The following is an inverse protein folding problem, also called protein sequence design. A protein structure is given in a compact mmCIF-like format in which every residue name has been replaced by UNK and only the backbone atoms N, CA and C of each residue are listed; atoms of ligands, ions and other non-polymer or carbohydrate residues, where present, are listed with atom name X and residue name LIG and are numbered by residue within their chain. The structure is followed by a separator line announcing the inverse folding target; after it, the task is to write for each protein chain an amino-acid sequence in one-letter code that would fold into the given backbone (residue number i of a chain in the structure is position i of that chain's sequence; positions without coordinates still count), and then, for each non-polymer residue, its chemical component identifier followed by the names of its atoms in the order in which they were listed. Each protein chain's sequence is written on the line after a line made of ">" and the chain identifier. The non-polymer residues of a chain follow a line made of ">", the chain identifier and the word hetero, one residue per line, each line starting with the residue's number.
data_IF_428688380345
#
_entry.id   IF_428688380345
#
_cell.length_a   1.000
_cell.length_b   1.000
_cell.length_c   1.000
_cell.angle_alpha   90.00
_cell.angle_beta   90.00
_cell.angle_gamma   90.00
#
_symmetry.space_group_name_H-M   'P 1'
#
loop_
_entity.id
_entity.type
_entity.pdbx_description
1 polymer ?
#
# COMPACT_ATOMS: atom_id res chain seq x y z
N UNK A 1 16.62 -15.76 11.45
CA UNK A 1 14.49 -14.49 11.58
C UNK A 1 15.41 -13.60 10.59
N UNK A 2 14.19 -13.33 9.63
CA UNK A 2 14.43 -12.40 8.54
C UNK A 2 13.29 -11.53 8.87
N UNK A 3 13.29 -9.99 8.44
CA UNK A 3 12.28 -9.09 8.52
C UNK A 3 11.08 -9.16 8.03
N UNK A 4 10.85 -10.44 7.32
CA UNK A 4 9.39 -10.71 7.17
C UNK A 4 9.23 -11.99 7.94
N UNK A 5 9.20 -12.61 8.71
CA UNK A 5 8.90 -13.56 9.26
C UNK A 5 7.60 -13.24 10.05
N UNK A 6 6.37 -13.85 8.76
CA UNK A 6 5.00 -14.03 9.39
C UNK A 6 4.76 -14.68 8.18
N UNK A 7 3.48 -15.30 9.15
CA UNK A 7 2.71 -16.79 8.15
C UNK A 7 2.21 -15.82 6.90
N UNK A 8 2.32 -15.01 6.86
CA UNK A 8 0.91 -14.84 5.57
C UNK A 8 2.43 -14.03 4.45
N UNK A 9 3.53 -14.25 4.84
CA UNK A 9 4.52 -13.86 3.91
C UNK A 9 4.93 -15.26 3.12
N UNK A 10 4.91 -16.08 4.40
CA UNK A 10 5.52 -18.07 3.86
C UNK A 10 4.23 -17.94 3.07
N UNK A 11 3.32 -18.07 2.96
CA UNK A 11 2.06 -18.60 2.19
C UNK A 11 2.21 -17.92 1.15
N UNK A 12 2.46 -16.80 0.56
CA UNK A 12 2.86 -15.85 -0.16
C UNK A 12 4.00 -16.63 -1.15
N UNK A 13 5.17 -16.57 -0.43
CA UNK A 13 6.06 -17.38 -0.68
C UNK A 13 6.16 -18.97 -1.24
N UNK A 14 5.34 -19.52 -0.87
CA UNK A 14 4.59 -21.12 -1.31
C UNK A 14 3.98 -20.83 -2.46
N UNK A 15 3.08 -20.12 -2.49
CA UNK A 15 1.88 -20.07 -3.39
C UNK A 15 3.53 -19.36 -4.99
N UNK A 16 3.96 -18.75 -4.57
CA UNK A 16 4.96 -18.48 -5.59
C UNK A 16 6.19 -19.68 -5.92
N UNK A 17 6.34 -20.71 -5.23
CA UNK A 17 7.17 -21.72 -5.06
C UNK A 17 6.26 -22.73 -6.27
N UNK A 18 5.01 -23.14 -6.13
CA UNK A 18 4.10 -23.94 -6.51
C UNK A 18 4.52 -23.71 -8.38
N UNK A 19 4.06 -22.24 -8.42
CA UNK A 19 4.43 -21.64 -10.22
C UNK A 19 5.38 -21.58 -10.80
N UNK A 20 6.29 -21.19 -9.60
CA UNK A 20 7.65 -20.90 -10.63
C UNK A 20 8.12 -22.89 -10.56
N UNK A 21 7.99 -23.37 -9.94
CA UNK A 21 8.16 -25.25 -10.24
C UNK A 21 6.95 -25.25 -11.74
N UNK A 22 6.01 -25.39 -11.79
CA UNK A 22 5.32 -25.26 -12.92
C UNK A 22 5.84 -24.57 -14.18
N UNK A 23 6.23 -23.31 -13.96
CA UNK A 23 6.84 -22.77 -15.14
C UNK A 23 8.04 -22.75 -15.66
N UNK A 24 8.79 -23.65 -14.60
CA UNK A 24 10.44 -24.61 -15.02
C UNK A 24 11.29 -23.05 -14.42
N UNK A 25 10.75 -22.05 -13.67
CA UNK A 25 11.61 -20.45 -13.55
C UNK A 25 12.84 -21.04 -12.75
N UNK A 26 14.12 -20.55 -13.52
CA UNK A 26 15.60 -21.45 -12.92
C UNK A 26 15.76 -20.67 -11.49
N UNK A 27 16.22 -21.48 -10.34
CA UNK A 27 16.30 -21.17 -8.97
C UNK A 27 17.14 -19.83 -8.98
N UNK A 28 18.30 -18.91 -9.82
CA UNK A 28 18.54 -17.58 -9.46
C UNK A 28 17.73 -16.67 -10.03
N UNK A 29 16.81 -16.71 -10.46
CA UNK A 29 15.48 -15.63 -10.61
C UNK A 29 14.14 -16.00 -9.57
N UNK A 30 14.21 -16.74 -8.86
CA UNK A 30 13.59 -17.24 -7.91
C UNK A 30 13.50 -16.03 -7.16
N UNK A 31 14.79 -16.27 -6.51
CA UNK A 31 15.17 -15.68 -5.11
C UNK A 31 15.15 -14.12 -4.78
N UNK A 32 15.35 -13.36 -6.16
CA UNK A 32 14.95 -12.02 -6.48
C UNK A 32 13.30 -11.54 -6.55
N UNK A 33 13.07 -12.46 -7.48
CA UNK A 33 11.28 -12.58 -7.18
C UNK A 33 10.78 -12.54 -6.03
N UNK A 34 11.02 -13.77 -5.33
CA UNK A 34 10.36 -13.33 -3.96
C UNK A 34 10.43 -12.73 -2.70
N UNK A 35 11.53 -11.73 -2.84
CA UNK A 35 11.74 -10.70 -1.52
C UNK A 35 12.07 -9.22 -2.33
N UNK A 36 11.00 -8.49 -1.56
CA UNK A 36 10.65 -7.50 -2.06
C UNK A 36 11.95 -6.51 -2.11
N UNK A 37 11.97 -5.24 -3.23
CA UNK A 37 13.06 -4.97 -3.30
C UNK A 37 13.45 -4.03 -2.59
N UNK A 38 12.61 -3.17 -1.37
CA UNK A 38 12.16 -2.36 -0.70
C UNK A 38 11.45 -2.69 0.78
N UNK A 39 11.86 -2.73 1.86
CA UNK A 39 10.73 -2.41 2.72
C UNK A 39 11.55 -1.19 4.21
N UNK A 40 10.25 -0.39 4.06
CA UNK A 40 10.45 0.42 4.87
C UNK A 40 9.64 0.62 6.39
N UNK A 41 10.34 0.81 7.28
CA UNK A 41 9.47 1.19 8.35
C UNK A 41 9.74 2.23 9.43
N UNK A 42 8.73 2.91 10.20
CA UNK A 42 9.32 4.28 10.30
C UNK A 42 8.27 4.08 11.60
N UNK A 43 8.16 4.98 12.40
CA UNK A 43 7.85 5.77 13.94
C UNK A 43 7.21 6.99 13.93
N UNK A 44 5.88 6.90 14.22
CA UNK A 44 4.91 8.03 13.75
C UNK A 44 5.09 8.68 15.25
N UNK A 45 5.35 9.41 15.64
CA UNK A 45 5.18 10.98 16.90
C UNK A 45 4.12 11.31 16.78
N UNK A 46 3.09 11.79 17.24
CA UNK A 46 1.59 12.28 17.11
C UNK A 46 1.47 12.44 18.47
N UNK A 47 0.67 14.22 18.31
CA UNK A 47 -0.37 14.82 19.69
C UNK A 47 -1.23 14.22 19.63
N UNK A 48 -1.72 13.38 20.46
CA UNK A 48 -3.36 13.28 21.02
C UNK A 48 -4.02 13.93 21.50
N UNK A 49 -5.16 14.01 21.13
CA UNK A 49 -6.68 14.96 21.77
C UNK A 49 -6.10 14.99 23.53
N UNK A 50 -5.71 14.37 24.10
CA UNK A 50 -5.12 14.70 25.61
C UNK A 50 -3.98 15.19 26.07
N UNK A 51 -3.83 15.40 24.95
CA UNK A 51 -2.07 16.26 25.48
C UNK A 51 -0.61 15.76 25.17
N UNK A 52 -1.43 13.97 25.53
CA UNK A 52 0.06 13.05 25.22
C UNK A 52 0.54 12.97 23.82
N UNK A 53 1.91 12.00 23.74
CA UNK A 53 2.40 12.33 22.65
C UNK A 53 2.57 10.16 22.67
N UNK A 54 2.15 9.68 21.57
CA UNK A 54 2.05 8.37 21.14
C UNK A 54 2.77 7.90 20.09
N UNK A 55 3.48 7.27 20.05
CA UNK A 55 4.37 6.75 18.89
C UNK A 55 3.58 5.23 18.32
N UNK A 56 2.87 5.48 16.87
CA UNK A 56 2.82 4.35 16.29
C UNK A 56 4.06 3.67 15.04
N UNK A 57 3.37 2.64 14.76
CA UNK A 57 4.64 2.11 13.45
C UNK A 57 3.62 2.07 12.45
N UNK A 58 4.68 2.69 11.12
CA UNK A 58 4.15 2.86 9.68
C UNK A 58 5.13 1.60 9.17
N UNK A 59 4.89 1.04 7.80
CA UNK A 59 5.38 0.12 7.16
C UNK A 59 4.58 0.48 5.72
N UNK A 60 6.01 1.15 4.56
CA UNK A 60 6.01 0.51 3.05
C UNK A 60 6.89 -0.38 2.82
N UNK A 61 6.37 -1.12 1.57
CA UNK A 61 7.13 -2.72 1.13
C UNK A 61 6.65 -2.07 -0.59
N UNK A 62 7.84 -2.44 -1.28
CA UNK A 62 7.46 -2.12 -2.84
C UNK A 62 8.12 -3.50 -2.89
N UNK A 63 7.75 -4.33 -3.48
CA UNK A 63 8.19 -5.56 -4.18
C UNK A 63 8.81 -5.61 -5.48
N UNK A 64 8.38 -5.35 -6.37
CA UNK A 64 9.24 -5.35 -7.83
C UNK A 64 8.89 -3.88 -8.74
N UNK A 65 9.40 -3.61 -9.59
CA UNK A 65 9.52 -2.85 -10.20
C UNK A 65 10.07 -2.93 -11.85
N UNK A 66 9.17 -3.77 -12.11
CA UNK A 66 9.93 -4.70 -14.03
C UNK A 66 8.89 -4.05 -14.91
N UNK A 67 7.44 -3.45 -14.29
CA UNK A 67 6.79 -3.23 -15.31
C UNK A 67 6.13 -1.80 -14.89
N UNK A 68 7.33 -0.78 -14.04
CA UNK A 68 7.00 0.33 -13.89
C UNK A 68 6.82 0.84 -12.47
N UNK A 69 6.10 1.92 -11.95
CA UNK A 69 6.41 2.19 -10.85
C UNK A 69 5.75 1.67 -9.59
N UNK A 70 5.48 1.27 -8.55
CA UNK A 70 4.47 0.12 -7.69
C UNK A 70 3.68 0.87 -7.77
N UNK A 71 2.72 0.36 -6.89
CA UNK A 71 1.23 0.34 -6.80
C UNK A 71 0.63 -0.67 -5.60
N UNK A 72 -0.13 0.32 -5.05
CA UNK A 72 -0.75 -0.50 -3.90
C UNK A 72 -1.21 0.36 -2.47
N UNK A 73 -2.23 -0.50 -1.54
CA UNK A 73 -3.42 0.47 -0.76
C UNK A 73 -2.39 0.31 0.75
N UNK A 74 -3.12 1.39 1.43
CA UNK A 74 -2.57 1.52 2.49
C UNK A 74 -3.11 1.15 3.89
N UNK A 75 -3.33 0.37 4.79
CA UNK A 75 -3.98 -0.23 5.05
C UNK A 75 -3.98 0.44 6.96
N UNK A 76 -4.96 0.26 8.01
CA UNK A 76 -4.81 1.39 9.05
C UNK A 76 -5.54 -0.56 9.79
N UNK A 77 -4.39 -1.32 10.13
CA UNK A 77 -4.97 -2.11 11.12
C UNK A 77 -3.93 -2.45 12.41
N UNK A 78 -4.77 -2.93 13.79
CA UNK A 78 -3.62 -2.99 14.75
C UNK A 78 -2.59 -4.21 14.69
N UNK A 79 -2.94 -5.41 14.10
CA UNK A 79 -2.10 -6.52 13.52
C UNK A 79 -1.23 -6.41 12.58
N UNK A 80 -1.22 -4.82 11.75
CA UNK A 80 -0.33 -4.62 10.65
C UNK A 80 1.08 -5.26 10.98
N UNK A 81 1.68 -5.80 10.50
CA UNK A 81 3.28 -6.08 10.10
C UNK A 81 3.84 -6.44 9.70
N UNK A 82 5.65 -6.06 9.33
CA UNK A 82 6.14 -5.93 7.89
C UNK A 82 5.82 -7.36 6.80
N UNK A 83 6.22 -8.24 7.48
CA UNK A 83 5.64 -9.62 6.64
C UNK A 83 4.37 -10.02 6.07
N UNK A 84 3.45 -9.52 6.65
CA UNK A 84 2.32 -9.30 6.06
C UNK A 84 2.16 -7.84 5.05
N UNK A 85 2.67 -6.99 4.91
CA UNK A 85 2.85 -6.20 4.03
C UNK A 85 3.17 -6.37 2.82
N UNK A 86 4.35 -7.19 2.73
CA UNK A 86 5.22 -7.92 2.03
C UNK A 86 4.42 -8.55 1.41
N UNK A 87 4.00 -9.30 1.93
CA UNK A 87 2.91 -10.68 1.25
C UNK A 87 1.90 -9.73 0.24
N UNK A 88 1.14 -8.82 0.62
CA UNK A 88 0.34 -7.95 -0.09
C UNK A 88 1.02 -6.83 -0.72
N UNK A 89 2.14 -6.97 -1.09
CA UNK A 89 2.82 -6.34 -1.91
C UNK A 89 3.25 -7.19 -2.78
N UNK A 90 3.65 -8.63 -2.96
CA UNK A 90 3.56 -9.16 -3.74
C UNK A 90 2.78 -9.99 -4.51
N UNK A 91 1.47 -9.59 -3.91
CA UNK A 91 0.14 -9.78 -4.39
C UNK A 91 -0.12 -8.91 -5.61
N UNK A 92 0.21 -7.58 -4.83
CA UNK A 92 0.06 -6.32 -6.09
C UNK A 92 0.98 -6.75 -7.22
N UNK A 93 2.19 -7.07 -7.11
CA UNK A 93 2.51 -7.02 -8.29
C UNK A 93 1.88 -8.10 -9.46
N UNK A 94 1.67 -8.99 -8.74
CA UNK A 94 1.32 -10.39 -9.94
C UNK A 94 -0.18 -9.95 -10.30
N UNK A 95 -1.31 -9.23 -9.43
CA UNK A 95 -2.53 -8.87 -9.79
C UNK A 95 -2.09 -7.60 -10.95
N UNK A 96 -1.06 -6.64 -10.80
CA UNK A 96 -0.83 -5.59 -11.84
C UNK A 96 -0.35 -6.30 -13.00
N UNK A 97 0.48 -7.53 -13.10
CA UNK A 97 0.83 -8.02 -14.44
C UNK A 97 -0.39 -9.08 -14.59
N UNK A 98 -1.18 -9.54 -14.38
CA UNK A 98 -2.65 -10.63 -14.81
C UNK A 98 -3.22 -9.27 -15.34
N UNK A 99 -3.84 -8.28 -14.89
CA UNK A 99 -4.51 -7.37 -15.30
C UNK A 99 -3.23 -6.11 -16.44
N UNK A 100 -2.50 -6.78 -16.77
CA UNK A 100 -1.91 -5.99 -17.80
C UNK A 100 -1.82 -4.32 -17.28
N UNK A 101 -1.14 -3.92 -16.22
CA UNK A 101 -1.36 -2.69 -15.54
C UNK A 101 -0.11 -2.24 -15.87
N UNK A 102 0.51 -1.12 -16.12
CA UNK A 102 2.23 -0.69 -16.17
C UNK A 102 2.76 -0.48 -14.26
N UNK A 103 2.38 -1.43 -13.92
CA UNK A 103 2.71 -1.06 -12.43
C UNK A 103 3.27 -2.55 -11.69
N UNK A 104 4.69 -1.87 -11.06
CA UNK A 104 4.74 -3.44 -9.77
C UNK A 104 4.35 -3.43 -8.77
N UNK A 105 4.17 -4.34 -8.12
CA UNK A 105 3.63 -4.07 -6.47
C UNK A 105 3.84 -3.52 -5.27
N UNK A 106 3.29 -2.55 -4.85
CA UNK A 106 3.40 -1.84 -3.11
C UNK A 106 2.43 -2.26 -2.12
N UNK A 107 2.66 -1.96 -1.09
CA UNK A 107 1.81 -2.36 -0.03
C UNK A 107 2.28 -1.56 1.38
N UNK A 108 1.43 -0.58 2.12
CA UNK A 108 1.64 -0.10 3.11
C UNK A 108 0.85 0.11 4.18
N UNK A 109 0.97 0.95 4.93
CA UNK A 109 0.24 1.41 6.58
C UNK A 109 0.47 1.33 7.77
N UNK A 110 -0.09 1.53 8.53
CA UNK A 110 0.35 1.94 10.06
C UNK A 110 -0.73 0.90 10.71
N UNK A 111 0.25 0.43 11.81
CA UNK A 111 -0.40 -0.48 12.96
C UNK A 111 -1.36 0.19 14.09
N UNK A 112 -2.44 0.74 13.68
CA UNK A 112 -3.44 1.60 14.51
C UNK A 112 -4.96 0.62 14.11
N UNK A 113 -5.79 1.13 15.19
CA UNK A 113 -6.69 0.94 15.35
C UNK A 113 -7.72 2.15 14.77
N UNK A 114 -8.18 2.30 13.43
CA UNK A 114 -8.72 3.91 13.45
C UNK A 114 -10.27 4.40 13.95
N UNK A 115 -10.46 3.22 14.70
CA UNK A 115 -12.04 3.45 15.20
C UNK A 115 -11.80 3.95 16.79
N UNK A 116 -10.22 3.94 17.11
CA UNK A 116 -10.55 4.01 18.54
C UNK A 116 -9.45 5.90 18.50
N UNK A 117 -9.28 6.57 17.37
CA UNK A 117 -8.57 8.06 17.32
C UNK A 117 -9.68 8.70 16.79
N UNK A 118 -9.81 10.02 17.04
CA UNK A 118 -10.58 10.90 17.14
C UNK A 118 -10.20 11.56 15.60
N UNK A 119 -11.27 12.38 14.62
CA UNK A 119 -11.12 12.82 13.48
C UNK A 119 -9.63 13.28 13.05
N UNK A 120 -9.29 14.16 14.05
CA UNK A 120 -8.07 15.29 14.42
C UNK A 120 -6.81 14.32 14.62
N UNK A 121 -6.49 12.98 15.02
CA UNK A 121 -5.72 12.28 15.75
C UNK A 121 -5.44 11.43 14.72
N UNK A 122 -6.50 10.83 13.78
CA UNK A 122 -6.46 9.63 12.48
C UNK A 122 -6.01 10.67 11.60
N UNK A 123 -6.24 11.83 10.90
CA UNK A 123 -5.34 13.43 10.44
C UNK A 123 -4.34 13.40 10.57
N UNK A 124 -3.74 13.49 12.05
CA UNK A 124 -2.55 13.41 12.31
C UNK A 124 -1.37 12.87 12.35
N UNK A 125 -2.27 10.89 12.58
CA UNK A 125 -1.31 9.74 12.40
C UNK A 125 -1.23 9.67 10.61
N UNK A 126 -2.37 10.11 9.78
CA UNK A 126 -2.12 10.02 8.49
C UNK A 126 -0.87 11.33 7.75
N UNK A 127 -1.19 12.19 7.73
CA UNK A 127 -0.29 13.63 7.31
C UNK A 127 1.18 12.79 8.29
N UNK A 128 1.18 12.57 9.55
CA UNK A 128 2.84 12.41 9.89
C UNK A 128 3.50 11.06 8.69
N UNK A 129 2.44 10.07 9.01
CA UNK A 129 2.93 8.46 7.80
C UNK A 129 3.07 9.50 6.52
N UNK A 130 2.51 10.10 5.62
CA UNK A 130 2.35 10.59 4.29
C UNK A 130 3.98 11.33 4.63
N UNK A 131 4.84 12.21 5.41
CA UNK A 131 5.86 12.92 5.27
C UNK A 131 7.01 11.85 5.71
N UNK A 132 6.92 11.21 6.49
CA UNK A 132 7.85 10.06 6.50
C UNK A 132 7.81 9.07 5.09
N UNK A 133 6.86 8.72 4.50
CA UNK A 133 6.77 8.17 3.29
C UNK A 133 7.64 9.37 2.37
N UNK A 134 7.43 10.11 1.90
CA UNK A 134 7.89 11.11 0.87
C UNK A 134 8.97 11.09 0.34
N UNK A 135 10.26 10.67 0.62
CA UNK A 135 11.19 9.97 -0.30
C UNK A 135 11.35 8.89 -0.74
N UNK A 136 10.11 8.45 -0.50
CA UNK A 136 10.25 7.03 -0.65
C UNK A 136 9.19 6.09 -1.94
N UNK A 137 8.08 7.87 -1.88
CA UNK A 137 6.45 7.80 -3.03
C UNK A 137 6.73 8.76 -4.03
N UNK A 138 6.11 8.51 -5.21
CA UNK A 138 5.96 9.56 -5.95
C UNK A 138 5.37 9.04 -7.38
N UNK A 139 4.95 10.25 -7.85
CA UNK A 139 3.49 9.79 -9.26
C UNK A 139 4.25 8.98 -10.19
N UNK A 140 5.73 8.76 -10.28
CA UNK A 140 6.45 8.25 -11.44
C UNK A 140 7.35 6.81 -10.49
N UNK A 141 6.95 6.64 -8.93
CA UNK A 141 7.90 5.88 -8.33
C UNK A 141 6.97 5.22 -7.42
N UNK A 142 6.33 5.20 -6.72
CA UNK A 142 5.07 4.48 -5.75
C UNK A 142 4.13 5.26 -5.60
N UNK A 143 2.85 4.94 -6.22
CA UNK A 143 1.56 5.13 -6.01
C UNK A 143 0.60 4.68 -5.13
N UNK A 144 0.59 5.42 -3.96
CA UNK A 144 -0.34 5.15 -2.79
C UNK A 144 -2.01 4.65 -3.02
N UNK A 145 -2.59 3.75 -2.71
CA UNK A 145 -4.18 4.02 -2.22
C UNK A 145 -5.17 3.40 -0.97
N UNK A 146 -6.46 3.40 -0.94
CA UNK A 146 -6.77 3.02 0.01
C UNK A 146 -6.91 1.57 0.24
N UNK A 147 -7.29 1.10 1.71
CA UNK A 147 -7.10 -0.26 2.10
C UNK A 147 -7.99 -0.30 3.33
N UNK A 148 -8.19 -1.52 3.84
CA UNK A 148 -8.84 -1.65 5.09
C UNK A 148 -8.22 -0.57 6.29
N UNK A 149 -9.44 0.35 6.88
CA UNK A 149 -9.34 1.40 7.76
C UNK A 149 -8.74 2.43 6.87
N UNK A 150 -8.81 2.53 5.67
CA UNK A 150 -8.33 3.69 5.20
C UNK A 150 -9.57 4.16 4.43
N UNK A 151 -9.60 5.44 3.29
CA UNK A 151 -10.74 6.00 3.05
C UNK A 151 -10.09 6.89 2.12
N UNK A 152 -11.40 7.95 1.01
CA UNK A 152 -10.87 8.62 0.36
C UNK A 152 -10.60 9.80 1.05
N UNK A 153 -11.40 10.23 2.76
CA UNK A 153 -10.41 11.26 3.28
C UNK A 153 -9.05 11.00 3.40
N UNK A 154 -8.76 9.92 3.69
CA UNK A 154 -7.32 9.71 4.00
C UNK A 154 -6.12 9.74 2.68
N UNK A 155 -7.05 9.54 1.60
CA UNK A 155 -6.26 9.87 0.40
C UNK A 155 -6.04 11.32 0.14
N UNK A 156 -7.08 12.26 0.34
CA UNK A 156 -7.06 13.58 0.33
C UNK A 156 -6.01 14.10 1.16
N UNK A 157 -6.02 13.70 2.36
CA UNK A 157 -4.73 14.52 3.50
C UNK A 157 -3.38 13.45 2.69
N UNK A 158 -3.21 12.49 2.27
CA UNK A 158 -2.07 11.98 1.63
C UNK A 158 -1.51 12.92 0.19
N UNK A 159 -2.81 13.00 -0.15
CA UNK A 159 -2.58 14.53 -1.19
C UNK A 159 -1.65 15.63 -1.19
N UNK A 160 -2.84 16.19 -0.09
CA UNK A 160 -2.11 17.33 0.86
C UNK A 160 -1.28 17.63 1.47
N UNK A 161 -0.86 16.63 1.66
CA UNK A 161 0.47 16.74 2.82
C UNK A 161 1.79 16.43 1.31
N UNK A 162 1.68 15.94 0.62
CA UNK A 162 2.76 15.69 -0.23
C UNK A 162 2.67 16.62 -1.27
N UNK A 163 1.48 17.54 -1.94
CA UNK A 163 1.65 18.67 -2.46
C UNK A 163 2.01 19.93 -1.67
N UNK A 164 1.77 20.40 -0.68
CA UNK A 164 2.43 20.91 0.28
C UNK A 164 3.99 20.92 0.29
N UNK A 165 3.91 19.75 0.88
CA UNK A 165 5.91 19.45 0.86
C UNK A 165 6.34 20.09 -0.79
N UNK A 166 5.86 19.49 -1.54
CA UNK A 166 6.65 19.72 -3.16
C UNK A 166 5.97 21.46 -3.78
N UNK A 167 5.31 21.40 -3.09
CA UNK A 167 5.30 23.03 -3.45
C UNK A 167 4.45 23.63 -4.51
N UNK A 168 3.46 22.57 -4.93
CA UNK A 168 1.94 22.48 -5.62
C UNK A 168 1.64 20.99 -6.03
N UNK A 169 0.14 21.23 -6.32
CA UNK A 169 -0.53 20.30 -6.06
C UNK A 169 -0.35 19.26 -7.26
N UNK A 170 0.13 17.88 -6.54
CA UNK A 170 0.43 16.74 -7.38
C UNK A 170 -1.10 15.67 -6.87
N UNK A 171 -1.93 16.06 -8.08
CA UNK A 171 -3.16 14.59 -7.44
C UNK A 171 -2.85 13.47 -8.05
N UNK A 172 -1.65 13.13 -8.83
CA UNK A 172 -1.64 11.68 -9.11
C UNK A 172 -0.67 10.85 -7.91
N UNK A 173 0.08 11.25 -6.92
CA UNK A 173 0.63 10.73 -5.78
C UNK A 173 -0.20 9.62 -5.27
N UNK A 174 -1.45 9.57 -5.07
CA UNK A 174 -2.26 8.66 -4.51
C UNK A 174 -3.99 8.67 -5.99
N UNK A 175 -4.04 7.67 -5.33
CA UNK A 175 -5.45 6.86 -5.99
C UNK A 175 -6.54 6.89 -5.03
N UNK A 176 -7.92 7.18 -5.31
CA UNK A 176 -8.92 6.67 -4.75
C UNK A 176 -9.55 7.84 -3.87
N UNK A 177 -8.84 9.15 -4.21
CA UNK A 177 -9.08 10.37 -4.03
C UNK A 177 -10.86 10.96 -3.60
N UNK A 178 -11.71 11.49 -3.51
CA UNK A 178 -12.58 12.33 -3.89
C UNK A 178 -12.53 12.71 -4.96
N UNK A 179 -13.89 12.86 -5.91
CA UNK A 179 -14.05 13.24 -7.01
C UNK A 179 -13.76 14.63 -7.65
N UNK A 180 -14.22 15.12 -6.05
CA UNK A 180 -14.15 17.25 -6.43
C UNK A 180 -11.94 17.23 -6.49
N UNK A 181 -11.07 16.34 -5.68
CA UNK A 181 -10.07 16.22 -6.00
C UNK A 181 -8.98 15.59 -7.02
N UNK A 182 -9.80 14.95 -7.98
CA UNK A 182 -9.13 14.44 -9.00
C UNK A 182 -9.44 13.05 -8.64
N UNK A 183 -10.35 12.56 -7.96
CA UNK A 183 -10.81 11.12 -8.04
C UNK A 183 -11.91 11.04 -9.20
N UNK A 184 -12.01 9.77 -9.23
CA UNK A 184 -12.27 8.62 -10.37
C UNK A 184 -13.86 8.44 -10.28
N UNK A 185 -14.85 9.10 -10.93
CA UNK A 185 -15.85 8.43 -10.85
C UNK A 185 -16.42 6.92 -10.90
N UNK A 186 -17.37 6.36 -10.45
CA UNK A 186 -17.22 4.79 -10.83
C UNK A 186 -16.49 3.67 -9.52
N UNK A 187 -15.50 4.41 -8.70
CA UNK A 187 -14.46 3.72 -8.21
C UNK A 187 -15.14 3.11 -7.27
N UNK A 188 -16.10 3.10 -6.20
CA UNK A 188 -16.69 2.29 -5.39
C UNK A 188 -17.05 1.11 -5.84
N UNK A 189 -17.78 1.15 -6.96
CA UNK A 189 -18.15 -0.12 -7.50
C UNK A 189 -17.87 -0.74 -8.47
N UNK A 190 -15.99 -0.37 -8.49
CA UNK A 190 -15.51 -0.56 -9.66
C UNK A 190 -15.29 -2.24 -9.18
N UNK A 191 -14.85 -2.91 -8.03
CA UNK A 191 -14.67 -4.32 -7.74
C UNK A 191 -16.18 -4.56 -7.65
N UNK A 192 -17.18 -4.29 -7.43
CA UNK A 192 -18.35 -5.32 -7.40
C UNK A 192 -18.54 -5.83 -8.86
N UNK A 193 -18.69 -4.49 -9.37
CA UNK A 193 -18.94 -4.81 -11.15
C UNK A 193 -18.19 -6.11 -11.54
N UNK A 194 -16.67 -5.67 -11.45
CA UNK A 194 -15.65 -6.49 -11.93
C UNK A 194 -16.21 -7.95 -11.46
N UNK A 195 -16.57 -8.40 -10.05
CA UNK A 195 -16.81 -9.44 -10.07
C UNK A 195 -18.16 -9.54 -10.40
N UNK A 196 -19.11 -9.01 -11.00
CA UNK A 196 -20.75 -9.12 -12.04
C UNK A 196 -19.80 -9.73 -13.55
N UNK A 197 -19.14 -9.19 -13.76
CA UNK A 197 -18.82 -9.25 -15.25
C UNK A 197 -17.95 -10.26 -15.50
N UNK A 198 -16.92 -11.05 -14.17
CA UNK A 198 -16.38 -12.25 -14.44
C UNK A 198 -17.50 -13.57 -14.04
N UNK A 199 -18.53 -13.30 -13.47
CA UNK A 199 -19.86 -14.23 -13.24
C UNK A 199 -20.55 -14.50 -14.28
N UNK A 200 -20.77 -13.45 -14.82
CA UNK A 200 -21.22 -13.70 -16.49
C UNK A 200 -20.40 -14.41 -17.59
N UNK A 201 -19.56 -14.33 -17.40
CA UNK A 201 -18.60 -14.41 -18.63
C UNK A 201 -17.74 -16.18 -17.75
N UNK A 202 -18.60 -16.81 -16.75
CA UNK A 202 -17.77 -17.95 -16.08
C UNK A 202 -19.68 -19.54 -16.72
#
# INVERSE_FOLDING_TARGET
>A
MTIYDDEVFKMACDQFKVIADYLNIDESDREWATYPKRAVAVTLPVHMDDGSTKAFQGYRVQHHIALGPTKGGTRFALSLSMGETAALAMWMSWKCALAQLPYGGAKGGVAIDPTKLSRTELEAVSRRYMQEMIPFVGPHTDIMGPDMGTNEQIMAWFMDTYSVYMGYAVNEIVTGKPVAIGGTEGRREATGRGAVYLIERA
#
